data_IF_584738272419
#
_entry.id   IF_584738272419
#
_cell.length_a   1.000
_cell.length_b   1.000
_cell.length_c   1.000
_cell.angle_alpha   90.00
_cell.angle_beta   90.00
_cell.angle_gamma   90.00
#
_symmetry.space_group_name_H-M   'P 1'
#
loop_
_entity.id
_entity.type
_entity.pdbx_description
1 polymer ?
#
# COMPACT_ATOMS: atom_id res chain seq x y z
N UNK A 1 14.29 5.70 9.00
CA UNK A 1 13.90 5.95 10.48
C UNK A 1 14.03 3.83 10.75
N UNK A 2 14.87 4.08 11.73
CA UNK A 2 14.95 2.15 12.44
C UNK A 2 15.26 1.80 11.36
N UNK A 3 17.22 1.50 11.18
CA UNK A 3 17.64 0.98 9.98
C UNK A 3 17.79 -0.51 10.38
N UNK A 4 18.06 -0.72 11.63
CA UNK A 4 18.46 -1.96 11.99
C UNK A 4 17.14 -2.92 12.57
N UNK A 5 16.01 -2.40 12.40
CA UNK A 5 14.86 -3.01 13.08
C UNK A 5 14.08 -3.48 11.27
N UNK A 6 13.49 -5.24 11.77
CA UNK A 6 13.08 -5.09 10.60
C UNK A 6 11.66 -5.73 10.21
N UNK A 7 10.83 -5.26 11.72
CA UNK A 7 9.64 -5.69 11.12
C UNK A 7 9.05 -4.65 12.61
N UNK A 8 8.13 -3.93 12.87
CA UNK A 8 7.25 -3.42 13.64
C UNK A 8 5.83 -3.08 13.12
N UNK A 9 5.36 -3.16 14.84
CA UNK A 9 3.64 -2.76 14.67
C UNK A 9 3.46 -1.04 15.26
N UNK A 10 2.88 -0.66 14.27
CA UNK A 10 2.27 0.75 14.18
C UNK A 10 1.06 0.43 14.88
N UNK A 11 0.41 1.37 15.83
CA UNK A 11 -0.93 1.21 16.79
C UNK A 11 -1.58 2.51 17.12
N UNK A 12 -2.53 2.61 16.82
CA UNK A 12 -2.93 4.33 17.50
C UNK A 12 -2.76 3.87 18.88
N UNK A 13 -2.79 5.23 19.25
CA UNK A 13 -2.96 5.76 20.78
C UNK A 13 -4.02 5.00 21.43
N UNK A 14 -5.25 5.24 20.75
CA UNK A 14 -6.71 5.05 21.70
C UNK A 14 -7.01 4.03 21.33
N UNK A 15 -5.85 2.33 20.85
CA UNK A 15 -6.44 1.41 20.96
C UNK A 15 -6.20 0.67 21.97
N UNK A 16 -7.43 -0.36 22.40
CA UNK A 16 -7.30 -1.50 23.64
C UNK A 16 -7.39 -2.49 23.14
N UNK A 17 -6.75 -3.96 23.40
CA UNK A 17 -6.14 -5.02 23.36
C UNK A 17 -7.09 -6.11 23.97
N UNK A 18 -7.86 -6.73 23.32
CA UNK A 18 -9.01 -7.54 24.03
C UNK A 18 -8.32 -9.19 24.01
N UNK A 19 -6.90 -9.13 23.37
CA UNK A 19 -6.74 -10.64 23.42
C UNK A 19 -4.78 -10.36 23.68
N UNK A 20 -3.85 -11.58 23.39
CA UNK A 20 -2.47 -11.32 23.32
C UNK A 20 -2.03 -10.66 22.35
N UNK A 21 -1.41 -9.68 22.09
CA UNK A 21 -0.66 -9.04 21.12
C UNK A 21 0.39 -9.63 20.51
N UNK A 22 1.06 -10.74 21.00
CA UNK A 22 2.01 -12.03 20.37
C UNK A 22 1.16 -12.61 19.66
N UNK A 23 -0.20 -12.72 19.34
CA UNK A 23 -1.21 -13.06 18.14
C UNK A 23 -0.51 -12.34 17.04
N UNK A 24 -0.94 -10.96 17.21
CA UNK A 24 -0.93 -9.77 15.59
C UNK A 24 0.83 -9.76 15.37
N UNK A 25 1.72 -10.36 16.77
CA UNK A 25 3.05 -10.44 15.71
C UNK A 25 3.20 -11.57 14.82
N UNK A 26 2.30 -12.74 15.20
CA UNK A 26 2.56 -14.15 14.48
C UNK A 26 2.33 -13.91 12.99
N UNK A 27 0.78 -13.02 12.81
CA UNK A 27 0.94 -12.41 11.40
C UNK A 27 1.86 -12.19 10.67
N UNK A 28 3.52 -11.92 10.83
CA UNK A 28 4.17 -11.93 10.03
C UNK A 28 4.59 -13.03 9.38
N UNK A 29 4.39 -14.29 10.36
CA UNK A 29 4.28 -15.28 9.54
C UNK A 29 4.09 -16.04 8.59
N UNK A 30 2.56 -15.28 8.26
CA UNK A 30 1.76 -15.44 6.57
C UNK A 30 2.15 -14.42 5.78
N UNK A 31 3.22 -13.07 5.92
CA UNK A 31 3.60 -12.64 5.10
C UNK A 31 4.02 -14.15 3.50
N UNK A 32 3.65 -13.66 2.78
CA UNK A 32 3.90 -13.92 1.34
C UNK A 32 5.28 -13.13 0.71
N UNK A 33 5.89 -13.86 -0.40
CA UNK A 33 7.05 -13.33 -0.75
C UNK A 33 6.48 -11.79 -1.77
N UNK A 34 7.34 -10.62 -1.44
CA UNK A 34 6.82 -9.29 -1.34
C UNK A 34 5.63 -8.78 -0.86
N UNK A 35 4.87 -9.27 -0.03
CA UNK A 35 3.97 -8.50 1.20
C UNK A 35 4.83 -7.71 1.72
N UNK A 36 4.66 -6.21 1.97
CA UNK A 36 5.55 -5.22 2.76
C UNK A 36 4.93 -4.96 3.73
N UNK A 37 3.48 -4.96 3.86
CA UNK A 37 2.57 -4.09 4.95
C UNK A 37 1.05 -5.18 4.92
N UNK A 38 0.54 -5.31 6.38
CA UNK A 38 -0.92 -5.43 6.43
C UNK A 38 -1.19 -4.61 7.21
N UNK A 39 -2.77 -4.62 6.94
CA UNK A 39 -3.92 -3.63 7.47
C UNK A 39 -5.11 -4.17 7.39
N UNK A 40 -5.70 -4.05 8.64
CA UNK A 40 -7.76 -3.88 7.83
C UNK A 40 -7.89 -3.23 7.46
N UNK A 41 -8.85 -3.81 6.97
CA UNK A 41 -9.97 -2.92 5.61
C UNK A 41 -10.87 -1.93 6.51
N UNK A 42 -11.03 -0.77 5.74
CA UNK A 42 -11.99 -0.01 6.66
C UNK A 42 -13.33 -0.51 7.00
N UNK A 43 -13.78 -0.17 7.55
CA UNK A 43 -15.40 -0.71 8.46
C UNK A 43 -16.58 0.33 8.21
N UNK A 44 -16.00 1.72 7.99
CA UNK A 44 -16.98 2.48 6.99
C UNK A 44 -17.01 2.62 5.90
N UNK A 45 -18.22 3.48 5.34
CA UNK A 45 -19.15 4.07 4.29
C UNK A 45 -18.10 5.05 3.90
N UNK A 46 -16.75 5.50 4.07
CA UNK A 46 -16.06 6.58 3.37
C UNK A 46 -15.07 6.61 2.45
N UNK A 47 -15.38 4.81 1.92
CA UNK A 47 -14.15 4.74 0.92
C UNK A 47 -15.24 4.10 -0.43
N UNK A 48 -16.50 4.71 -0.34
CA UNK A 48 -17.89 4.00 -1.06
C UNK A 48 -17.45 4.14 -2.52
N UNK A 49 -16.82 5.31 -3.10
CA UNK A 49 -16.42 5.95 -4.28
C UNK A 49 -15.52 4.91 -4.33
N UNK A 50 -14.22 4.54 -4.06
CA UNK A 50 -13.04 3.60 -4.13
C UNK A 50 -13.07 2.35 -4.49
N UNK A 51 -14.33 2.07 -3.40
CA UNK A 51 -15.22 0.59 -3.29
C UNK A 51 -15.66 0.09 -5.22
N UNK A 52 -16.80 1.32 -4.97
CA UNK A 52 -17.09 1.31 -6.66
C UNK A 52 -16.47 1.74 -7.33
N UNK A 53 -15.02 1.45 -7.62
CA UNK A 53 -13.84 1.67 -8.31
C UNK A 53 -13.30 0.55 -8.41
N UNK A 54 -13.56 -1.01 -7.72
CA UNK A 54 -13.06 -1.89 -7.70
C UNK A 54 -11.59 -1.38 -6.27
N UNK A 55 -11.49 -0.44 -5.92
CA UNK A 55 -10.54 -0.20 -4.75
C UNK A 55 -11.07 -0.84 -3.85
N UNK A 56 -10.15 -0.99 -2.35
CA UNK A 56 -10.03 -1.34 -0.96
C UNK A 56 -9.99 -0.08 -0.42
N UNK A 57 -10.62 0.39 0.59
CA UNK A 57 -10.27 1.44 2.17
C UNK A 57 -9.47 0.93 2.65
N UNK A 58 -8.30 0.94 3.49
CA UNK A 58 -8.12 0.44 4.76
C UNK A 58 -7.92 1.34 6.33
N UNK A 59 -7.59 0.97 6.92
CA UNK A 59 -7.72 1.55 8.12
C UNK A 59 -6.46 1.10 8.90
N UNK A 60 -5.78 2.76 9.23
CA UNK A 60 -4.39 3.11 9.84
C UNK A 60 -4.00 2.74 11.08
N UNK A 61 -5.55 2.44 11.80
CA UNK A 61 -5.07 2.51 13.29
C UNK A 61 -4.28 0.98 13.75
N UNK A 62 -4.01 -0.17 13.21
CA UNK A 62 -3.04 -1.23 13.23
C UNK A 62 -2.17 -1.20 12.16
N UNK A 63 -1.08 -1.60 12.09
CA UNK A 63 -0.24 -1.65 10.94
C UNK A 63 0.36 -2.44 11.36
N UNK A 64 0.84 -3.42 10.29
CA UNK A 64 1.90 -4.28 10.27
C UNK A 64 2.99 -3.88 9.41
N UNK A 65 4.19 -3.26 9.83
CA UNK A 65 5.47 -3.09 8.54
C UNK A 65 6.55 -3.91 8.71
N UNK A 66 6.80 -4.74 7.38
CA UNK A 66 8.07 -5.42 7.21
C UNK A 66 9.39 -4.29 6.54
N UNK A 67 9.79 -3.95 7.62
CA UNK A 67 10.78 -3.00 7.10
C UNK A 67 11.99 -3.35 6.31
N UNK A 68 12.26 -4.18 6.45
CA UNK A 68 13.42 -5.12 6.00
C UNK A 68 12.73 -5.34 4.55
N UNK A 69 11.84 -5.89 3.82
CA UNK A 69 11.21 -6.25 3.02
C UNK A 69 11.04 -4.52 2.19
N UNK A 70 10.42 -3.60 2.66
CA UNK A 70 10.24 -2.71 2.59
C UNK A 70 11.74 -1.71 2.25
N UNK A 71 12.67 -1.48 2.60
CA UNK A 71 14.01 -1.35 2.23
C UNK A 71 14.67 -1.99 1.26
N UNK A 72 14.09 -3.42 0.94
CA UNK A 72 14.76 -4.28 -0.37
C UNK A 72 13.81 -4.08 -1.48
N UNK A 73 12.68 -3.65 -1.37
CA UNK A 73 11.22 -3.23 -2.64
C UNK A 73 11.60 -2.10 -3.47
N UNK A 74 12.22 -2.58 -4.28
CA UNK A 74 12.16 -1.39 -5.52
C UNK A 74 11.02 -0.93 -5.66
N UNK A 75 9.75 -1.59 -6.04
CA UNK A 75 8.36 -1.00 -6.35
C UNK A 75 8.42 0.24 -5.62
N UNK A 76 8.39 -0.49 -4.23
CA UNK A 76 8.27 0.53 -2.77
C UNK A 76 8.94 1.49 -2.98
N UNK A 77 10.02 1.53 -3.13
CA UNK A 77 10.87 3.00 -3.61
C UNK A 77 10.59 3.44 -4.94
N UNK A 78 10.24 3.30 -5.80
CA UNK A 78 9.75 4.07 -7.24
C UNK A 78 8.16 4.63 -6.80
N UNK A 79 7.34 4.22 -5.74
CA UNK A 79 5.98 4.61 -5.67
C UNK A 79 6.56 5.93 -4.51
N UNK A 80 7.54 5.63 -3.27
CA UNK A 80 7.65 6.82 -2.90
C UNK A 80 8.42 7.85 -3.13
N UNK A 81 9.19 7.49 -4.07
CA UNK A 81 9.84 8.37 -4.94
C UNK A 81 8.51 9.17 -5.85
N UNK A 82 7.87 8.42 -6.51
CA UNK A 82 7.04 9.08 -7.46
C UNK A 82 6.20 10.25 -6.49
N UNK A 83 5.71 9.65 -5.75
CA UNK A 83 5.01 10.51 -4.59
C UNK A 83 5.79 11.92 -4.28
N UNK A 84 7.14 11.45 -3.89
CA UNK A 84 7.97 12.99 -3.31
C UNK A 84 8.04 13.75 -4.06
N UNK A 85 7.85 13.53 -5.60
CA UNK A 85 8.27 14.46 -6.75
C UNK A 85 7.04 14.90 -7.20
N UNK A 86 5.78 14.51 -6.99
CA UNK A 86 4.86 15.04 -7.68
C UNK A 86 3.72 13.93 -8.06
N UNK A 87 4.41 12.95 -8.47
CA UNK A 87 3.76 12.10 -9.69
C UNK A 87 2.54 11.61 -9.01
N UNK A 88 1.42 12.20 -8.62
CA UNK A 88 0.50 11.49 -8.11
C UNK A 88 -0.37 10.45 -9.34
N UNK A 89 -0.47 9.41 -9.43
CA UNK A 89 -2.27 9.06 -10.11
C UNK A 89 -1.21 8.61 -11.55
N UNK A 90 -0.42 7.40 -11.77
CA UNK A 90 0.20 6.41 -12.43
C UNK A 90 -0.77 5.22 -12.17
N UNK A 91 -1.91 5.34 -12.66
CA UNK A 91 -2.28 3.93 -12.86
C UNK A 91 -1.74 3.11 -14.23
N UNK A 92 -0.75 1.57 -13.81
CA UNK A 92 -0.32 1.08 -15.29
C UNK A 92 -1.09 1.07 -15.74
N UNK A 93 -1.51 1.78 -17.57
CA UNK A 93 -2.72 1.70 -17.91
C UNK A 93 -2.20 0.50 -18.98
N UNK A 94 -2.71 -1.04 -18.91
CA UNK A 94 -2.51 -1.72 -20.15
C UNK A 94 -3.41 -1.33 -21.04
N UNK A 95 -2.45 -1.33 -22.23
CA UNK A 95 -2.84 -0.60 -23.82
C UNK A 95 -4.32 -1.40 -23.74
N UNK A 96 -5.42 -1.44 -24.55
CA UNK A 96 -6.56 -1.48 -24.70
C UNK A 96 -6.52 -0.30 -25.72
N UNK A 97 -6.18 -0.44 -27.04
CA UNK A 97 -6.74 0.72 -28.01
C UNK A 97 -8.05 0.71 -28.29
N UNK A 98 -8.30 1.98 -27.53
CA UNK A 98 -10.03 2.83 -28.02
C UNK A 98 -9.42 4.27 -28.70
N UNK A 99 -9.35 4.08 -29.97
CA UNK A 99 -9.76 5.07 -31.25
C UNK A 99 -10.83 5.68 -31.17
N UNK A 100 -11.00 7.13 -30.31
CA UNK A 100 -12.19 7.81 -29.92
C UNK A 100 -11.52 9.03 -29.40
N UNK A 101 -11.91 10.35 -30.64
CA UNK A 101 -11.55 12.12 -30.10
C UNK A 101 -11.72 12.44 -28.78
N UNK A 102 -11.01 12.41 -27.68
CA UNK A 102 -11.02 13.24 -26.77
C UNK A 102 -9.90 13.57 -26.12
N UNK A 103 -8.69 14.02 -26.08
CA UNK A 103 -7.65 13.55 -25.47
C UNK A 103 -7.36 13.20 -24.20
N UNK A 104 -7.32 12.46 -23.64
CA UNK A 104 -6.27 12.36 -21.92
C UNK A 104 -4.63 11.58 -22.48
N UNK A 105 -4.22 12.63 -22.05
CA UNK A 105 -2.65 12.36 -22.38
C UNK A 105 -1.88 11.36 -21.78
N UNK A 106 -2.12 10.03 -22.10
CA UNK A 106 -1.47 8.89 -21.14
C UNK A 106 0.38 9.02 -21.42
N UNK A 107 0.58 9.60 -20.33
CA UNK A 107 1.90 9.55 -20.26
C UNK A 107 2.71 7.88 -20.07
N UNK A 108 2.88 7.85 -21.10
CA UNK A 108 3.45 6.32 -21.56
C UNK A 108 4.93 6.70 -21.41
N UNK A 109 5.78 6.15 -20.47
CA UNK A 109 6.64 5.87 -19.60
C UNK A 109 7.09 5.71 -19.08
N UNK A 110 6.32 5.16 -17.59
CA UNK A 110 7.59 4.40 -16.36
C UNK A 110 8.36 3.16 -17.68
N UNK A 111 9.33 2.76 -17.36
CA UNK A 111 9.96 1.40 -17.40
C UNK A 111 9.31 0.67 -16.68
N UNK A 112 8.97 -0.18 -17.14
CA UNK A 112 8.50 -1.10 -16.20
C UNK A 112 9.34 -2.11 -16.15
N UNK A 113 10.38 -3.18 -14.47
CA UNK A 113 10.83 -4.12 -14.38
C UNK A 113 10.46 -5.54 -15.56
#
# INVERSE_FOLDING_TARGET
>A
MLPSVPRVLLVDIDMFFTADVALLWAEFSRFSQGQLMAMATDQSDLYEEVTRQGGIGFNSGLVLMHLEAMRASKLYDQLLRAYALGHHGVAACSRRRRTGPMGRTCISNLPMP
#
